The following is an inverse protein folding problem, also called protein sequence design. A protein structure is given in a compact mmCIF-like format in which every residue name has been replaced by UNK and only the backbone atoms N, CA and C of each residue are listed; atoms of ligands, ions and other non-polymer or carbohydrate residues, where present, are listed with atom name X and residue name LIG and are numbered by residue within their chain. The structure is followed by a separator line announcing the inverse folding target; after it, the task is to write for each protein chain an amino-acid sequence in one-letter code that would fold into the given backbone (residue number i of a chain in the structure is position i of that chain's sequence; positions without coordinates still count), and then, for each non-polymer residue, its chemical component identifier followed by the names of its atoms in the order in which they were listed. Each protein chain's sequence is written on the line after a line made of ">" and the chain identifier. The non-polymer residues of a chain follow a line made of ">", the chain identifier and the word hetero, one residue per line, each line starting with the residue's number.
data_IF_644053008067
#
_entry.id   IF_644053008067
#
_cell.length_a   1.000
_cell.length_b   1.000
_cell.length_c   1.000
_cell.angle_alpha   90.00
_cell.angle_beta   90.00
_cell.angle_gamma   90.00
#
_symmetry.space_group_name_H-M   'P 1'
#
loop_
_entity.id
_entity.type
_entity.pdbx_description
1 polymer ?
#
# COMPACT_ATOMS: atom_id res chain seq x y z
N UNK A 1 39.16 -3.15 -33.11
CA UNK A 1 39.28 -3.64 -31.40
C UNK A 1 39.07 -2.74 -30.03
N UNK A 2 39.97 -1.72 -30.27
CA UNK A 2 40.16 -0.41 -29.35
C UNK A 2 39.11 -0.08 -28.83
N UNK A 3 37.59 0.45 -30.11
CA UNK A 3 36.47 0.98 -29.69
C UNK A 3 35.52 0.19 -29.06
N UNK A 4 36.07 -1.19 -29.54
CA UNK A 4 34.77 -2.31 -28.62
C UNK A 4 35.20 -2.46 -26.89
N UNK A 5 36.36 -2.25 -27.06
CA UNK A 5 36.70 -2.07 -25.31
C UNK A 5 36.43 -0.85 -24.63
N UNK A 6 36.75 0.21 -25.11
CA UNK A 6 35.78 1.40 -24.88
C UNK A 6 34.32 1.58 -24.53
N UNK A 7 33.82 0.53 -25.31
CA UNK A 7 32.16 0.40 -24.87
C UNK A 7 31.72 -0.42 -23.54
N UNK A 8 32.36 -1.47 -23.91
CA UNK A 8 32.43 -2.48 -22.94
C UNK A 8 33.11 -1.83 -21.67
N UNK A 9 34.03 -1.07 -21.43
CA UNK A 9 34.27 -0.37 -20.49
C UNK A 9 32.49 0.80 -19.73
N UNK A 10 32.56 1.20 -20.67
CA UNK A 10 31.62 2.26 -20.61
C UNK A 10 29.95 1.08 -20.16
N UNK A 11 29.98 -0.13 -20.30
CA UNK A 11 28.70 -0.24 -20.34
C UNK A 11 29.29 -1.34 -18.45
N UNK A 12 30.25 -1.42 -17.82
CA UNK A 12 30.65 -1.80 -16.78
C UNK A 12 30.49 -1.13 -15.77
N UNK A 13 30.18 0.10 -15.92
CA UNK A 13 29.89 1.35 -15.23
C UNK A 13 28.27 1.12 -14.48
N UNK A 14 27.58 0.29 -15.31
CA UNK A 14 26.09 0.26 -15.10
C UNK A 14 26.27 -1.21 -13.89
N UNK A 15 26.95 -2.03 -13.78
CA UNK A 15 27.40 -2.70 -12.55
C UNK A 15 27.87 -1.96 -11.08
N UNK A 16 27.35 -2.56 -10.41
CA UNK A 16 27.07 -1.99 -8.68
C UNK A 16 29.29 -1.55 -8.18
N UNK A 17 28.85 -0.12 -7.65
CA UNK A 17 30.19 0.04 -7.79
C UNK A 17 31.30 -0.62 -7.15
N UNK A 18 30.87 -1.54 -5.71
CA UNK A 18 31.47 -2.71 -5.20
C UNK A 18 31.89 -3.08 -6.16
N UNK A 19 31.29 -4.14 -6.99
CA UNK A 19 31.36 -4.70 -7.47
C UNK A 19 32.64 -4.79 -9.17
N UNK A 20 32.29 -3.19 -8.79
CA UNK A 20 32.97 -2.87 -10.28
C UNK A 20 35.09 -2.39 -9.75
N UNK A 21 34.46 -2.52 -8.19
CA UNK A 21 35.59 -1.84 -7.50
C UNK A 21 36.41 -3.88 -7.69
N UNK A 22 36.00 -4.14 -7.25
CA UNK A 22 36.65 -5.85 -6.65
C UNK A 22 36.95 -6.53 -8.13
N UNK A 23 35.97 -6.83 -9.18
CA UNK A 23 36.07 -7.50 -10.16
C UNK A 23 36.17 -6.70 -11.48
N UNK A 24 36.25 -5.32 -11.62
CA UNK A 24 36.26 -4.78 -12.78
C UNK A 24 36.72 -5.13 -14.03
N UNK A 25 38.47 -4.95 -13.44
CA UNK A 25 39.60 -5.41 -14.13
C UNK A 25 39.51 -6.54 -14.34
N UNK A 26 39.55 -7.61 -14.09
CA UNK A 26 39.24 -8.81 -14.26
C UNK A 26 38.36 -9.13 -15.48
N UNK A 27 36.99 -8.55 -15.15
CA UNK A 27 35.94 -8.37 -16.08
C UNK A 27 36.32 -7.92 -17.86
N UNK A 28 37.19 -6.81 -17.75
CA UNK A 28 37.84 -6.12 -18.81
C UNK A 28 38.83 -6.82 -19.81
N UNK A 29 39.34 -7.74 -18.78
CA UNK A 29 40.54 -8.51 -19.27
C UNK A 29 40.52 -9.33 -19.51
N UNK A 30 38.94 -10.74 -19.59
CA UNK A 30 38.99 -11.65 -20.02
C UNK A 30 38.19 -11.44 -20.41
N UNK A 31 37.35 -10.49 -21.37
CA UNK A 31 36.53 -9.94 -22.49
C UNK A 31 37.46 -9.42 -23.40
N UNK A 32 38.91 -9.05 -23.10
CA UNK A 32 39.79 -8.49 -24.17
C UNK A 32 40.30 -9.85 -24.23
N UNK A 33 40.63 -10.90 -23.89
CA UNK A 33 40.85 -12.25 -23.81
C UNK A 33 40.27 -12.90 -24.96
N UNK A 34 38.67 -12.97 -24.33
CA UNK A 34 37.96 -13.58 -24.96
C UNK A 34 37.61 -13.15 -26.69
N UNK A 35 37.78 -11.70 -26.84
CA UNK A 35 38.15 -10.58 -28.18
C UNK A 35 39.09 -11.72 -29.34
N UNK A 36 40.24 -11.53 -28.54
CA UNK A 36 41.81 -11.76 -29.35
C UNK A 36 41.18 -12.97 -29.93
N UNK A 37 41.05 -14.06 -28.93
CA UNK A 37 40.95 -15.84 -29.41
C UNK A 37 39.94 -15.78 -30.33
N UNK A 38 38.72 -15.16 -30.27
CA UNK A 38 37.99 -15.26 -31.02
C UNK A 38 38.58 -14.40 -32.33
N UNK A 39 39.10 -13.36 -32.59
CA UNK A 39 39.30 -12.96 -34.02
C UNK A 39 40.92 -13.96 -34.41
N UNK A 40 41.41 -14.53 -33.44
CA UNK A 40 42.64 -15.75 -34.40
C UNK A 40 41.61 -16.75 -35.28
N UNK A 41 40.37 -17.13 -34.77
CA UNK A 41 39.28 -18.01 -35.22
C UNK A 41 38.52 -17.24 -36.54
N UNK A 42 38.50 -16.04 -36.52
CA UNK A 42 37.73 -15.78 -37.78
C UNK A 42 36.74 -14.74 -37.35
N UNK A 43 36.24 -13.73 -37.89
CA UNK A 43 35.41 -12.65 -38.11
C UNK A 43 33.78 -12.90 -37.34
N UNK A 44 33.82 -14.21 -38.07
CA UNK A 44 32.47 -14.14 -37.32
C UNK A 44 32.09 -15.36 -35.79
N UNK A 45 33.36 -15.80 -35.78
CA UNK A 45 33.25 -16.03 -34.38
C UNK A 45 33.19 -14.75 -33.35
N UNK A 46 34.05 -13.85 -33.78
CA UNK A 46 34.31 -12.86 -33.44
C UNK A 46 32.90 -12.16 -33.27
N UNK A 47 32.17 -11.54 -34.23
CA UNK A 47 30.62 -10.75 -34.27
C UNK A 47 30.06 -11.77 -32.79
N UNK A 48 30.12 -13.28 -32.94
CA UNK A 48 28.98 -13.90 -31.95
C UNK A 48 29.15 -13.62 -30.69
N UNK A 49 30.74 -13.64 -30.29
CA UNK A 49 31.18 -13.37 -28.96
C UNK A 49 30.93 -12.03 -28.48
N UNK A 50 30.88 -11.23 -29.06
CA UNK A 50 30.40 -9.72 -29.01
C UNK A 50 28.60 -9.74 -28.63
N UNK A 51 28.04 -10.52 -29.65
CA UNK A 51 26.82 -10.79 -29.56
C UNK A 51 26.41 -11.38 -27.88
N UNK A 52 26.74 -12.34 -27.83
CA UNK A 52 26.59 -13.24 -26.59
C UNK A 52 26.77 -12.62 -25.47
N UNK A 53 28.04 -11.44 -25.42
CA UNK A 53 28.20 -10.87 -23.78
C UNK A 53 27.33 -9.78 -23.83
N UNK A 54 27.37 -8.79 -24.93
CA UNK A 54 26.23 -8.19 -24.57
C UNK A 54 25.05 -8.56 -24.64
N UNK A 55 24.14 -9.57 -24.45
CA UNK A 55 23.02 -9.73 -24.29
C UNK A 55 22.94 -10.48 -23.21
N UNK A 56 24.08 -11.36 -22.66
CA UNK A 56 24.20 -11.63 -21.12
C UNK A 56 24.14 -11.13 -20.17
N UNK A 57 25.00 -9.71 -20.37
CA UNK A 57 25.04 -8.36 -19.75
C UNK A 57 24.32 -7.92 -18.71
N UNK A 58 22.93 -7.52 -19.37
CA UNK A 58 21.74 -7.01 -18.65
C UNK A 58 21.26 -7.95 -17.29
N UNK A 59 20.97 -9.52 -17.89
CA UNK A 59 20.70 -10.25 -16.41
C UNK A 59 22.20 -10.60 -15.66
N UNK A 60 23.56 -10.61 -16.28
CA UNK A 60 24.14 -10.61 -14.91
C UNK A 60 23.71 -9.09 -13.80
N UNK A 61 24.02 -8.15 -14.65
CA UNK A 61 24.07 -6.68 -13.34
C UNK A 61 22.94 -6.88 -12.96
N UNK A 62 21.52 -7.67 -13.47
CA UNK A 62 20.73 -7.66 -12.78
C UNK A 62 20.57 -8.15 -11.53
N UNK A 63 21.54 -9.72 -11.65
CA UNK A 63 21.54 -10.52 -10.79
C UNK A 63 22.63 -9.72 -9.70
N UNK A 64 23.84 -9.54 -10.25
CA UNK A 64 24.74 -8.69 -8.84
C UNK A 64 24.33 -7.75 -8.13
N UNK A 65 23.35 -6.85 -8.62
CA UNK A 65 22.64 -5.88 -7.59
C UNK A 65 21.65 -6.46 -6.57
N UNK A 66 21.01 -7.61 -7.13
CA UNK A 66 20.43 -8.71 -6.30
C UNK A 66 21.42 -9.44 -5.45
N UNK A 67 22.36 -9.47 -5.52
CA UNK A 67 23.60 -10.41 -5.02
C UNK A 67 24.16 -9.57 -4.14
N UNK A 68 24.48 -8.21 -4.29
CA UNK A 68 24.68 -6.69 -2.97
C UNK A 68 23.70 -6.78 -2.14
N UNK A 69 22.44 -6.64 -2.73
CA UNK A 69 21.76 -6.19 -2.22
C UNK A 69 21.14 -7.28 -0.85
N UNK A 70 21.45 -9.11 -0.99
CA UNK A 70 21.13 -9.73 -0.45
C UNK A 70 22.31 -10.24 0.68
N UNK A 71 23.61 -9.48 0.06
CA UNK A 71 24.76 -9.37 0.82
C UNK A 71 24.79 -8.26 2.19
N UNK A 72 24.18 -6.95 1.73
CA UNK A 72 24.05 -5.93 2.49
C UNK A 72 23.20 -6.35 3.53
N UNK A 73 21.70 -6.84 3.15
CA UNK A 73 20.58 -7.52 4.60
C UNK A 73 21.49 -8.41 5.07
N UNK A 74 22.58 -9.53 4.84
CA UNK A 74 23.26 -10.64 5.51
C UNK A 74 24.66 -9.94 6.49
N UNK A 75 24.62 -8.85 5.80
CA UNK A 75 26.01 -8.36 6.53
C UNK A 75 25.29 -6.76 7.44
N UNK A 76 24.28 -6.01 7.28
CA UNK A 76 23.86 -5.07 7.64
C UNK A 76 22.81 -5.56 8.70
N UNK A 77 23.61 -5.06 10.46
CA UNK A 77 22.27 -5.90 11.05
C UNK A 77 21.00 -5.15 11.53
N UNK A 78 20.41 -5.33 10.26
CA UNK A 78 18.63 -5.00 10.10
C UNK A 78 18.28 -5.68 11.46
N UNK A 79 18.30 -6.66 12.13
CA UNK A 79 18.36 -7.45 12.93
C UNK A 79 18.29 -6.00 14.56
N UNK A 80 18.04 -4.85 14.31
CA UNK A 80 18.07 -3.92 15.59
C UNK A 80 17.48 -2.60 15.34
N UNK A 81 17.41 -2.23 14.24
CA UNK A 81 16.34 -0.90 13.92
C UNK A 81 15.16 -1.18 13.85
N UNK A 82 14.70 -2.52 13.00
CA UNK A 82 13.16 -2.60 13.46
C UNK A 82 12.84 -3.90 14.31
N UNK A 83 13.51 -3.57 15.33
CA UNK A 83 12.82 -4.88 16.73
C UNK A 83 11.85 -3.70 17.42
N UNK A 84 10.62 -3.25 16.43
CA UNK A 84 9.62 -2.92 16.68
C UNK A 84 9.40 -4.19 18.02
N UNK A 85 9.17 -3.53 19.43
CA UNK A 85 8.54 -4.59 20.12
C UNK A 85 7.06 -4.70 19.73
N UNK A 86 6.36 -6.33 19.83
CA UNK A 86 5.10 -6.44 19.55
C UNK A 86 4.15 -5.61 20.11
N UNK A 87 3.36 -4.40 19.57
CA UNK A 87 2.62 -3.74 20.30
C UNK A 87 1.56 -3.91 21.79
N UNK A 88 1.50 -3.59 22.53
CA UNK A 88 1.15 -4.18 23.49
C UNK A 88 -0.47 -4.80 23.37
N UNK A 89 -0.77 -5.18 24.13
CA UNK A 89 -2.42 -5.60 23.82
C UNK A 89 -3.34 -4.29 23.97
N UNK A 90 -2.78 -3.24 24.23
CA UNK A 90 -3.51 -2.33 24.73
C UNK A 90 -3.81 -1.79 23.21
N UNK A 91 -2.66 -1.39 22.90
CA UNK A 91 -2.44 -0.78 21.44
C UNK A 91 -3.17 -1.69 20.42
N UNK A 92 -3.23 -2.35 20.34
CA UNK A 92 -3.95 -3.62 19.95
C UNK A 92 -5.48 -3.02 19.61
N UNK A 93 -5.70 -3.10 21.00
CA UNK A 93 -7.40 -2.94 21.05
C UNK A 93 -7.76 -1.74 20.76
N UNK A 94 -6.67 -0.83 21.20
CA UNK A 94 -6.68 0.60 20.68
C UNK A 94 -6.64 1.12 18.73
N UNK A 95 -5.99 0.22 18.14
CA UNK A 95 -5.82 0.34 16.56
C UNK A 95 -6.83 -0.32 16.02
N UNK A 96 -7.38 -1.73 16.48
CA UNK A 96 -8.82 -2.14 16.14
C UNK A 96 -9.94 -1.30 16.26
N UNK A 97 -10.18 -0.43 16.99
CA UNK A 97 -11.21 0.66 17.28
C UNK A 97 -11.73 0.66 16.16
N UNK A 98 -11.37 1.53 15.03
CA UNK A 98 -12.04 1.96 13.87
C UNK A 98 -12.93 0.77 12.95
N UNK A 99 -12.62 -0.17 13.05
CA UNK A 99 -12.85 -1.51 12.92
C UNK A 99 -14.21 -2.04 13.75
N UNK A 100 -14.22 -2.03 15.04
CA UNK A 100 -14.92 -2.73 15.65
C UNK A 100 -15.96 -1.61 16.01
N UNK A 101 -15.45 -0.02 15.49
CA UNK A 101 -16.63 0.52 15.98
C UNK A 101 -17.93 0.83 14.75
N UNK A 102 -17.50 0.50 13.53
CA UNK A 102 -18.94 -0.24 12.34
C UNK A 102 -19.37 -1.27 12.81
N UNK A 103 -18.31 -2.56 13.35
CA UNK A 103 -19.18 -3.27 14.14
C UNK A 103 -20.09 -3.31 15.12
N UNK A 104 -19.92 -2.25 16.27
CA UNK A 104 -20.91 -1.85 17.02
C UNK A 104 -22.21 -1.30 16.66
N UNK A 105 -22.20 -0.17 15.67
CA UNK A 105 -22.77 0.42 14.68
C UNK A 105 -23.65 -0.62 14.04
N UNK A 106 -23.13 -1.51 13.67
CA UNK A 106 -24.03 -2.67 12.65
C UNK A 106 -24.86 -3.14 13.67
N UNK A 107 -24.36 -3.71 14.80
CA UNK A 107 -25.37 -4.62 16.03
C UNK A 107 -26.18 -3.66 16.71
N UNK A 108 -25.75 -2.46 16.90
CA UNK A 108 -27.16 -1.09 17.50
C UNK A 108 -28.15 -1.02 16.41
N UNK A 109 -28.12 -0.63 15.36
CA UNK A 109 -28.58 -0.90 14.05
C UNK A 109 -29.69 -2.10 14.04
N UNK A 110 -28.98 -2.92 14.00
CA UNK A 110 -29.41 -4.64 13.87
C UNK A 110 -30.65 -4.86 15.09
N UNK A 111 -30.06 -4.58 16.30
CA UNK A 111 -31.12 -4.54 17.54
C UNK A 111 -32.32 -3.81 17.69
N UNK A 112 -32.21 -2.38 17.19
CA UNK A 112 -33.10 -1.37 16.83
C UNK A 112 -33.88 -1.79 15.78
N UNK A 113 -33.94 -2.85 14.73
CA UNK A 113 -35.16 -3.20 14.10
C UNK A 113 -36.10 -4.32 14.85
N UNK A 114 -35.57 -4.96 15.72
CA UNK A 114 -36.90 -5.44 16.60
C UNK A 114 -37.12 -4.79 18.70
N UNK A 115 -36.07 -3.74 18.31
CA UNK A 115 -36.33 -2.86 20.01
C UNK A 115 -36.15 -1.53 19.51
N UNK A 116 -37.82 -0.90 19.47
CA UNK A 116 -37.30 0.43 19.26
C UNK A 116 -36.45 1.22 20.71
N UNK A 117 -35.71 1.73 20.19
CA UNK A 117 -35.15 2.69 21.22
C UNK A 117 -35.57 3.74 21.11
N UNK A 118 -35.82 4.79 21.93
CA UNK A 118 -36.09 6.47 22.51
C UNK A 118 -35.09 7.30 21.52
N UNK A 119 -35.20 8.60 20.97
CA UNK A 119 -34.73 9.01 20.10
C UNK A 119 -33.47 9.10 20.84
N UNK A 120 -33.54 9.57 22.49
CA UNK A 120 -32.38 10.40 23.00
C UNK A 120 -31.14 9.13 23.40
N UNK A 121 -31.55 7.74 23.19
CA UNK A 121 -30.61 6.87 23.47
C UNK A 121 -29.83 6.97 21.95
N UNK A 122 -30.18 6.89 21.02
CA UNK A 122 -29.27 6.97 19.85
C UNK A 122 -28.97 8.27 19.74
N UNK A 123 -29.59 9.61 19.99
CA UNK A 123 -28.10 10.56 19.96
C UNK A 123 -27.40 10.69 21.12
N UNK A 124 -27.84 9.76 22.40
CA UNK A 124 -26.61 9.81 23.84
C UNK A 124 -25.81 8.79 22.55
N UNK A 125 -25.99 7.50 22.19
CA UNK A 125 -24.84 6.82 21.75
C UNK A 125 -24.11 7.31 20.28
N UNK A 126 -24.93 7.86 19.44
CA UNK A 126 -24.04 8.40 18.40
C UNK A 126 -22.65 10.11 18.98
N UNK A 127 -23.26 10.59 19.88
CA UNK A 127 -22.30 11.48 20.57
C UNK A 127 -21.50 10.94 21.46
N UNK A 128 -21.85 10.14 22.17
CA UNK A 128 -20.50 9.02 22.92
C UNK A 128 -19.68 8.47 21.91
N UNK A 129 -20.09 7.99 20.92
CA UNK A 129 -19.56 7.14 19.58
C UNK A 129 -18.64 7.97 18.88
N UNK A 130 -19.20 9.26 19.08
CA UNK A 130 -17.90 10.04 17.89
C UNK A 130 -17.51 10.81 19.08
N UNK A 131 -17.37 11.14 20.41
CA UNK A 131 -17.28 11.76 21.09
C UNK A 131 -15.55 10.79 21.25
N UNK A 132 -15.57 9.46 21.58
CA UNK A 132 -14.86 8.61 21.85
C UNK A 132 -13.69 8.15 20.32
N UNK A 133 -14.03 8.21 19.51
CA UNK A 133 -13.32 8.57 18.33
C UNK A 133 -12.49 9.70 18.17
N UNK A 134 -13.55 10.74 18.79
CA UNK A 134 -12.15 12.07 18.41
C UNK A 134 -11.33 12.06 19.45
N UNK A 135 -11.85 11.66 20.98
CA UNK A 135 -10.91 11.73 22.15
C UNK A 135 -9.67 10.94 21.70
N UNK A 136 -10.00 9.94 21.06
CA UNK A 136 -8.97 8.89 20.62
C UNK A 136 -8.08 9.47 19.76
N UNK A 137 -8.71 10.23 18.84
CA UNK A 137 -8.02 10.99 17.80
C UNK A 137 -6.93 11.91 18.43
N UNK A 138 -7.62 12.79 18.98
CA UNK A 138 -6.75 13.66 19.73
C UNK A 138 -5.38 13.18 20.84
N UNK A 139 -5.91 12.05 21.18
CA UNK A 139 -4.58 11.42 22.29
C UNK A 139 -3.62 10.65 21.53
N UNK A 140 -4.00 10.48 20.61
CA UNK A 140 -2.95 9.78 19.37
C UNK A 140 -2.52 10.93 18.78
N UNK A 141 -2.37 12.17 18.37
CA UNK A 141 -2.52 13.43 17.89
C UNK A 141 -1.21 13.88 18.91
N UNK A 142 -1.59 13.87 20.28
CA UNK A 142 -0.96 14.41 21.12
C UNK A 142 0.40 13.69 21.80
N UNK A 143 0.22 12.13 21.32
CA UNK A 143 1.57 11.25 21.91
C UNK A 143 2.20 11.01 20.28
N UNK A 144 2.00 11.43 19.91
CA UNK A 144 3.19 12.11 18.57
C UNK A 144 3.00 10.87 17.57
N UNK A 145 1.29 10.68 17.30
CA UNK A 145 0.78 9.75 16.21
C UNK A 145 1.97 8.09 16.30
N UNK A 146 1.56 7.21 17.69
CA UNK A 146 2.06 6.03 18.26
C UNK A 146 1.09 5.04 16.72
N UNK A 147 1.44 4.05 16.38
CA UNK A 147 1.66 2.81 15.61
C UNK A 147 0.26 2.64 15.52
N UNK A 148 -0.53 2.44 16.79
CA UNK A 148 -2.14 2.51 17.04
C UNK A 148 -3.03 3.38 16.53
N UNK A 149 -2.52 4.88 16.36
CA UNK A 149 -3.51 5.90 15.93
C UNK A 149 -3.15 6.14 14.04
N UNK A 150 -2.68 4.67 13.48
CA UNK A 150 -2.19 5.02 11.73
C UNK A 150 -3.84 4.54 11.32
N UNK A 151 -4.61 3.92 11.95
CA UNK A 151 -6.22 3.65 10.66
C UNK A 151 -7.00 4.53 11.14
N UNK A 152 -7.22 5.39 12.64
CA UNK A 152 -7.44 6.99 12.25
C UNK A 152 -7.06 7.83 11.49
N UNK A 153 -6.08 7.98 11.43
CA UNK A 153 -5.56 9.03 9.78
C UNK A 153 -6.30 8.43 8.49
N UNK A 154 -6.10 7.22 8.54
CA UNK A 154 -6.93 6.58 7.36
C UNK A 154 -8.50 6.67 6.62
N UNK A 155 -8.61 6.62 8.31
CA UNK A 155 -10.56 7.00 8.23
C UNK A 155 -11.07 7.97 7.43
N UNK A 156 -10.19 9.36 7.48
CA UNK A 156 -11.05 10.40 7.43
C UNK A 156 -10.52 10.59 5.82
N UNK A 157 -9.55 9.80 4.96
CA UNK A 157 -9.07 9.77 3.94
C UNK A 157 -10.37 9.39 2.07
N UNK A 158 -10.73 9.02 2.38
CA UNK A 158 -11.93 8.34 1.64
C UNK A 158 -13.07 9.63 1.85
N UNK A 159 -13.30 10.06 2.65
CA UNK A 159 -14.28 11.38 3.01
C UNK A 159 -13.76 12.47 2.04
N UNK A 160 -12.58 13.13 2.43
CA UNK A 160 -11.70 14.30 1.91
C UNK A 160 -11.50 13.80 0.49
N UNK A 161 -11.05 12.25 0.04
CA UNK A 161 -11.20 12.14 -1.28
C UNK A 161 -12.42 12.09 -2.67
N UNK A 162 -13.55 11.43 -1.45
CA UNK A 162 -14.89 11.68 -2.18
C UNK A 162 -15.47 13.20 -2.40
N UNK A 163 -15.08 14.17 -1.65
CA UNK A 163 -15.49 15.71 -1.60
C UNK A 163 -14.41 16.43 -2.48
N UNK A 164 -12.96 16.41 -2.50
CA UNK A 164 -11.99 16.58 -3.77
C UNK A 164 -12.60 15.75 -5.04
N UNK A 165 -13.10 14.81 -5.45
CA UNK A 165 -13.68 14.10 -6.42
C UNK A 165 -14.92 15.29 -7.03
N UNK A 166 -15.70 15.60 -5.96
CA UNK A 166 -17.51 16.00 -6.56
C UNK A 166 -17.16 17.08 -6.81
N UNK A 167 -15.78 18.19 -6.11
CA UNK A 167 -15.73 19.45 -6.28
C UNK A 167 -14.91 19.60 -7.46
N UNK A 168 -13.63 18.93 -8.01
CA UNK A 168 -13.20 18.90 -9.03
C UNK A 168 -13.37 18.16 -10.43
N UNK A 169 -14.34 17.22 -10.56
CA UNK A 169 -14.98 16.48 -11.47
C UNK A 169 -16.29 16.86 -11.24
N UNK A 170 -16.87 17.40 -12.59
CA UNK A 170 -18.30 17.50 -12.66
C UNK A 170 -18.70 16.15 -13.74
N UNK A 171 -20.17 15.46 -12.76
CA UNK A 171 -20.46 14.40 -13.41
C UNK A 171 -21.07 14.68 -14.92
N UNK A 172 -21.14 15.61 -15.45
CA UNK A 172 -21.31 15.80 -16.65
C UNK A 172 -20.14 15.61 -17.56
N UNK A 173 -18.93 15.53 -17.32
CA UNK A 173 -18.16 15.80 -18.15
C UNK A 173 -17.98 14.46 -19.61
N UNK A 174 -18.42 15.43 -20.60
CA UNK A 174 -18.89 14.74 -21.70
C UNK A 174 -18.35 14.19 -22.82
N UNK A 175 -16.96 13.88 -22.11
CA UNK A 175 -15.57 13.06 -22.84
C UNK A 175 -15.22 11.90 -22.92
N UNK A 176 -16.14 10.99 -21.63
CA UNK A 176 -16.70 9.32 -21.68
C UNK A 176 -17.36 8.54 -22.41
N UNK A 177 -17.46 8.35 -23.75
CA UNK A 177 -18.01 7.29 -24.55
C UNK A 177 -17.01 6.38 -24.70
N UNK A 178 -16.51 5.92 -23.51
CA UNK A 178 -15.93 4.58 -23.51
C UNK A 178 -17.25 3.58 -22.55
N UNK A 179 -16.62 2.10 -22.80
CA UNK A 179 -16.80 0.70 -22.40
C UNK A 179 -17.33 1.38 -21.01
N UNK A 180 -18.31 0.69 -20.68
CA UNK A 180 -18.79 1.11 -18.81
C UNK A 180 -17.65 0.27 -18.19
N UNK A 181 -17.27 -0.97 -18.05
CA UNK A 181 -16.04 -1.00 -17.58
C UNK A 181 -14.81 -0.25 -17.27
N UNK A 182 -14.33 0.31 -18.60
CA UNK A 182 -13.29 1.27 -18.39
C UNK A 182 -13.85 2.51 -17.68
N UNK A 183 -15.08 3.20 -18.01
CA UNK A 183 -15.93 4.47 -16.77
C UNK A 183 -15.29 3.91 -15.74
N UNK A 184 -15.90 2.92 -15.55
CA UNK A 184 -15.95 2.09 -13.83
C UNK A 184 -14.14 2.59 -12.84
N UNK A 185 -13.38 1.75 -13.66
CA UNK A 185 -12.17 1.81 -13.46
C UNK A 185 -11.66 2.88 -13.61
N UNK A 186 -12.00 3.99 -14.41
CA UNK A 186 -11.54 5.22 -14.50
C UNK A 186 -12.13 6.02 -13.46
N UNK A 187 -13.59 6.45 -13.31
CA UNK A 187 -14.15 7.16 -12.20
C UNK A 187 -13.74 6.55 -10.70
N UNK A 188 -13.16 5.11 -10.29
CA UNK A 188 -12.74 4.73 -8.84
C UNK A 188 -11.03 4.90 -9.29
N UNK A 189 -10.51 4.91 -10.18
CA UNK A 189 -8.93 5.42 -10.25
C UNK A 189 -8.94 6.70 -10.09
N UNK A 190 -9.92 7.75 -10.25
CA UNK A 190 -10.11 9.42 -9.86
C UNK A 190 -10.32 9.13 -8.45
N UNK A 191 -10.91 8.45 -7.73
CA UNK A 191 -11.64 8.78 -6.78
C UNK A 191 -10.76 8.30 -5.79
N UNK A 192 -9.94 6.68 -5.45
CA UNK A 192 -8.57 6.63 -4.86
C UNK A 192 -7.68 7.09 -5.24
N UNK A 193 -7.51 8.12 -6.61
CA UNK A 193 -6.11 8.32 -6.94
C UNK A 193 -6.45 9.58 -6.47
N UNK A 194 -7.44 10.29 -6.11
CA UNK A 194 -7.14 11.50 -5.11
C UNK A 194 -6.90 10.97 -3.58
N UNK A 195 -6.70 10.10 -2.86
CA UNK A 195 -6.57 9.68 -1.82
C UNK A 195 -5.05 9.08 -1.10
N UNK A 196 -4.41 8.68 -2.66
CA UNK A 196 -2.91 8.68 -3.13
C UNK A 196 -2.49 9.82 -2.88
N UNK A 197 -2.90 10.67 -3.31
CA UNK A 197 -2.17 12.44 -3.75
C UNK A 197 -2.54 12.35 -2.26
N UNK A 198 -3.48 12.89 -1.09
CA UNK A 198 -3.67 13.26 -0.02
C UNK A 198 -2.44 12.47 0.78
N UNK A 199 -2.11 11.54 0.95
CA UNK A 199 -1.12 10.55 1.61
C UNK A 199 0.11 11.04 1.34
N UNK A 200 0.18 11.91 0.18
CA UNK A 200 1.67 11.85 -0.57
C UNK A 200 1.90 13.64 0.16
N UNK A 201 0.71 14.42 0.30
CA UNK A 201 0.63 15.73 0.64
C UNK A 201 0.83 15.94 2.15
N UNK A 202 -0.09 14.67 2.97
CA UNK A 202 0.58 14.68 4.41
C UNK A 202 1.53 14.00 4.34
N UNK A 203 2.48 13.21 3.54
CA UNK A 203 4.33 13.33 3.75
C UNK A 203 4.93 14.32 3.64
N UNK A 204 4.73 14.58 2.53
CA UNK A 204 5.30 16.16 2.30
C UNK A 204 5.10 17.25 3.40
N UNK A 205 4.24 17.57 4.12
CA UNK A 205 3.78 18.30 5.01
C UNK A 205 4.20 17.33 6.60
N UNK A 206 4.46 16.61 6.93
CA UNK A 206 5.40 15.82 7.88
C UNK A 206 6.69 15.99 8.11
N UNK A 207 7.39 16.18 6.87
CA UNK A 207 8.79 15.97 6.52
C UNK A 207 8.86 17.75 6.68
N UNK A 208 8.15 18.75 6.18
CA UNK A 208 8.20 19.99 6.37
C UNK A 208 7.96 20.52 7.68
N UNK A 209 7.33 19.93 8.37
CA UNK A 209 7.12 20.64 10.05
C UNK A 209 7.75 19.85 10.74
N UNK A 210 8.76 20.92 11.35
CA UNK A 210 9.49 20.20 12.63
C UNK A 210 8.85 18.98 13.77
N UNK A 211 7.86 19.14 14.35
CA UNK A 211 6.97 19.05 15.22
C UNK A 211 6.58 17.49 14.60
N UNK A 212 6.51 17.36 13.07
CA UNK A 212 5.82 15.84 12.54
C UNK A 212 7.43 15.25 12.18
N UNK A 213 8.31 15.81 11.63
CA UNK A 213 9.70 14.84 11.59
C UNK A 213 9.87 13.62 12.02
N UNK A 214 9.68 13.40 13.59
CA UNK A 214 9.68 11.95 14.39
C UNK A 214 8.67 11.10 13.33
N UNK A 215 7.95 11.35 12.89
CA UNK A 215 6.77 10.64 12.58
C UNK A 215 7.29 10.18 10.66
N UNK A 216 7.35 11.16 9.99
CA UNK A 216 7.80 11.17 8.77
C UNK A 216 8.83 10.14 8.79
N UNK A 217 9.93 10.27 10.05
CA UNK A 217 11.33 9.04 9.72
C UNK A 217 10.59 7.53 10.07
N UNK A 218 9.92 7.74 10.62
CA UNK A 218 8.80 6.61 11.24
C UNK A 218 8.47 5.64 10.10
N UNK A 219 7.48 6.75 8.92
CA UNK A 219 6.77 6.30 8.08
C UNK A 219 7.88 5.47 6.74
N UNK A 220 9.12 6.35 6.51
CA UNK A 220 10.28 6.55 5.92
C UNK A 220 10.66 5.01 6.01
N UNK A 221 11.08 4.75 7.37
CA UNK A 221 11.89 3.56 7.82
C UNK A 221 10.65 2.31 7.72
N UNK A 222 9.80 2.24 7.87
CA UNK A 222 8.77 1.45 7.68
C UNK A 222 7.71 1.80 7.41
N UNK A 223 7.96 1.70 6.07
CA UNK A 223 7.11 1.31 4.80
C UNK A 223 5.16 0.50 5.14
N UNK A 224 5.32 -0.41 5.74
CA UNK A 224 4.14 -1.23 6.24
C UNK A 224 3.33 -0.16 6.97
N UNK A 225 3.60 0.64 7.75
CA UNK A 225 3.27 2.16 8.98
C UNK A 225 2.14 2.34 7.44
N UNK A 226 2.41 3.02 6.75
CA UNK A 226 1.62 3.55 5.60
C UNK A 226 0.48 2.76 4.89
N UNK A 227 1.06 1.02 4.50
CA UNK A 227 -0.04 0.68 4.08
C UNK A 227 -0.98 0.42 5.40
N UNK A 228 -0.52 0.45 6.37
CA UNK A 228 -1.53 0.32 7.63
C UNK A 228 -2.61 1.58 8.07
N UNK A 229 -1.80 2.65 7.43
CA UNK A 229 -2.56 3.85 7.47
C UNK A 229 -3.61 3.77 6.16
N UNK A 230 -3.46 3.57 5.03
CA UNK A 230 -4.29 3.03 4.05
C UNK A 230 -5.57 2.17 4.37
N UNK A 231 -4.87 1.48 5.04
CA UNK A 231 -5.91 0.38 5.33
C UNK A 231 -7.04 0.78 6.29
N UNK A 232 -6.71 2.12 7.39
CA UNK A 232 -7.57 2.41 7.79
C UNK A 232 -8.86 3.25 6.88
N UNK A 233 -8.73 3.42 5.80
CA UNK A 233 -9.91 3.90 4.77
C UNK A 233 -10.94 2.73 4.91
N UNK A 234 -10.04 1.60 4.87
CA UNK A 234 -11.39 0.10 4.12
C UNK A 234 -12.43 0.50 5.13
N UNK A 235 -12.79 0.32 6.43
CA UNK A 235 -14.03 0.77 7.16
C UNK A 235 -15.07 2.04 6.31
N UNK A 236 -14.57 2.92 5.84
CA UNK A 236 -15.25 3.75 5.58
C UNK A 236 -15.42 3.58 3.91
N UNK A 237 -14.89 2.97 3.12
CA UNK A 237 -15.00 2.53 1.70
C UNK A 237 -16.32 1.45 1.75
N UNK A 238 -15.77 0.60 2.72
CA UNK A 238 -17.44 -0.36 2.92
C UNK A 238 -18.51 0.20 3.49
N UNK A 239 -18.75 1.44 4.35
CA UNK A 239 -19.72 1.66 4.38
C UNK A 239 -20.23 2.65 3.44
N UNK A 240 -19.28 3.28 2.76
CA UNK A 240 -19.89 4.02 1.20
C UNK A 240 -20.44 2.71 0.23
N UNK A 241 -19.41 1.78 0.19
CA UNK A 241 -19.79 0.57 -0.97
C UNK A 241 -21.62 0.08 -0.19
N UNK A 242 -21.99 0.01 0.63
CA UNK A 242 -23.12 -0.52 1.54
C UNK A 242 -24.53 0.35 1.47
N UNK A 243 -24.29 1.42 1.62
CA UNK A 243 -25.00 2.82 1.63
C UNK A 243 -26.80 2.70 1.16
N UNK A 244 -26.81 2.11 0.43
CA UNK A 244 -27.66 1.92 -0.81
C UNK A 244 -28.28 0.70 -0.54
N UNK A 245 -27.41 -0.22 -0.13
CA UNK A 245 -28.25 -1.76 0.12
C UNK A 245 -29.20 -1.50 1.58
N UNK A 246 -29.94 -2.69 1.19
CA UNK A 246 -31.02 -3.20 2.30
C UNK A 246 -30.30 -4.55 3.21
N UNK A 247 -30.47 -4.64 4.34
CA UNK A 247 -30.09 -5.97 5.15
C UNK A 247 -28.90 -6.14 4.99
N UNK A 248 -28.00 -4.92 5.04
CA UNK A 248 -26.23 -5.59 4.65
C UNK A 248 -26.02 -5.62 6.53
N UNK A 249 -26.20 -5.61 7.10
CA UNK A 249 -26.04 -5.72 8.33
C UNK A 249 -24.85 -7.33 8.52
N UNK A 250 -25.26 -8.53 7.81
CA UNK A 250 -24.17 -9.92 8.53
C UNK A 250 -23.37 -9.49 7.14
N UNK A 251 -23.36 -9.21 6.06
CA UNK A 251 -22.46 -8.86 5.05
C UNK A 251 -21.22 -7.75 5.96
N UNK A 252 -21.60 -6.39 6.35
CA UNK A 252 -21.04 -5.43 6.40
C UNK A 252 -19.90 -5.86 7.76
N UNK A 253 -20.98 -6.64 8.75
CA UNK A 253 -19.96 -7.16 9.88
C UNK A 253 -19.00 -7.91 9.70
N UNK A 254 -19.53 -8.91 9.02
CA UNK A 254 -18.44 -9.68 8.60
C UNK A 254 -16.89 -8.94 7.66
N UNK A 255 -17.46 -8.58 6.67
CA UNK A 255 -16.28 -7.66 6.23
C UNK A 255 -15.39 -6.78 7.27
N UNK A 256 -16.07 -5.99 7.90
CA UNK A 256 -15.30 -5.59 9.07
C UNK A 256 -14.67 -6.32 10.01
N UNK A 257 -15.06 -7.81 10.64
CA UNK A 257 -14.32 -8.67 11.22
C UNK A 257 -13.36 -8.86 10.88
N UNK A 258 -13.44 -9.32 9.31
CA UNK A 258 -12.24 -9.69 8.35
C UNK A 258 -11.15 -8.41 8.02
N UNK A 259 -11.72 -7.48 8.06
CA UNK A 259 -10.00 -6.01 8.57
C UNK A 259 -10.08 -6.06 9.56
N UNK A 260 -10.40 -6.66 10.92
CA UNK A 260 -10.36 -6.30 11.88
C UNK A 260 -8.97 -7.33 12.41
N UNK A 261 -9.42 -8.64 11.90
CA UNK A 261 -8.52 -9.80 11.99
C UNK A 261 -7.27 -9.76 11.15
N UNK A 262 -7.27 -8.76 10.13
CA UNK A 262 -6.26 -8.45 9.48
C UNK A 262 -5.03 -7.81 10.08
N UNK A 263 -5.77 -6.38 10.39
CA UNK A 263 -5.46 -4.93 11.54
C UNK A 263 -4.60 -5.97 13.01
N UNK A 264 -5.44 -7.12 13.35
CA UNK A 264 -5.10 -8.18 14.38
C UNK A 264 -3.30 -8.68 14.08
N UNK A 265 -3.60 -9.17 13.24
CA UNK A 265 -2.60 -9.83 12.57
C UNK A 265 -1.53 -9.20 12.61
N UNK A 266 -1.70 -7.72 11.50
CA UNK A 266 -0.55 -7.02 11.12
C UNK A 266 0.11 -6.66 12.67
N UNK A 267 -0.81 -6.39 13.53
CA UNK A 267 -0.18 -5.85 14.61
C UNK A 267 0.99 -7.09 15.70
N UNK A 268 0.64 -8.21 15.61
CA UNK A 268 1.19 -9.63 16.33
C UNK A 268 2.41 -9.97 15.10
N UNK A 269 2.33 -9.96 14.09
CA UNK A 269 3.83 -9.90 13.26
C UNK A 269 4.92 -8.79 13.50
N UNK A 270 5.91 -9.51 13.56
CA UNK A 270 7.69 -8.51 13.77
C UNK A 270 7.99 -8.49 12.39
N UNK A 271 7.82 -9.76 11.13
CA UNK A 271 8.45 -9.44 9.86
C UNK A 271 7.65 -8.15 9.17
N UNK A 272 7.60 -7.41 8.33
CA UNK A 272 7.14 -6.73 7.53
C UNK A 272 6.50 -7.12 6.43
N UNK A 273 6.84 -8.09 5.55
CA UNK A 273 6.36 -9.00 4.97
C UNK A 273 4.88 -10.03 5.26
N UNK A 274 5.18 -10.21 6.51
CA UNK A 274 3.77 -11.13 6.87
C UNK A 274 3.01 -9.67 7.31
N UNK A 275 3.14 -8.69 8.28
CA UNK A 275 2.59 -7.79 8.04
C UNK A 275 2.00 -6.80 7.24
N UNK A 276 2.68 -6.75 6.46
CA UNK A 276 2.06 -6.43 4.89
C UNK A 276 0.74 -7.52 4.04
N UNK A 277 1.16 -8.68 4.03
CA UNK A 277 0.24 -9.75 3.87
C UNK A 277 -0.56 -9.81 4.31
N UNK A 278 -0.60 -9.49 6.15
CA UNK A 278 -2.16 -9.68 7.04
C UNK A 278 -2.74 -8.53 6.23
N UNK A 279 -2.84 -7.78 6.24
CA UNK A 279 -3.16 -6.40 6.05
C UNK A 279 -4.07 -6.79 4.76
N UNK A 280 -3.18 -6.62 3.15
CA UNK A 280 -3.78 -7.39 1.73
C UNK A 280 -4.61 -8.55 2.22
N UNK A 281 -4.71 -9.53 2.52
CA UNK A 281 -5.32 -10.74 2.89
C UNK A 281 -6.65 -9.81 3.43
N UNK A 282 -7.10 -9.45 4.60
CA UNK A 282 -8.03 -9.03 5.50
C UNK A 282 -8.47 -7.92 4.73
N UNK A 283 -7.92 -6.93 3.95
CA UNK A 283 -8.26 -6.43 2.80
C UNK A 283 -9.32 -7.44 1.67
N UNK A 284 -8.60 -8.33 0.91
CA UNK A 284 -9.28 -8.83 0.23
C UNK A 284 -10.69 -9.96 0.60
N UNK A 285 -10.57 -10.46 1.78
CA UNK A 285 -11.01 -11.14 2.43
C UNK A 285 -12.42 -10.58 2.68
N UNK A 286 -12.45 -8.94 2.98
CA UNK A 286 -13.49 -8.16 3.35
C UNK A 286 -13.97 -7.73 1.92
N UNK A 287 -13.33 -7.51 0.96
CA UNK A 287 -14.31 -6.98 -0.04
C UNK A 287 -14.67 -7.87 -0.73
N UNK A 288 -13.95 -9.17 -0.96
CA UNK A 288 -14.69 -10.58 -1.75
C UNK A 288 -16.35 -10.63 -0.77
N UNK A 289 -15.74 -10.53 0.59
CA UNK A 289 -17.33 -10.76 1.47
C UNK A 289 -18.16 -9.47 0.90
N UNK A 290 -17.89 -8.42 1.00
CA UNK A 290 -19.02 -6.95 0.20
C UNK A 290 -19.04 -7.50 -1.10
N UNK A 291 -18.34 -8.24 -2.10
CA UNK A 291 -19.16 -7.82 -3.45
C UNK A 291 -20.03 -9.66 -3.49
N UNK A 292 -19.94 -10.20 -2.76
CA UNK A 292 -20.87 -11.60 -2.45
C UNK A 292 -22.06 -10.81 -1.91
N UNK A 293 -22.25 -9.78 -0.34
CA UNK A 293 -23.37 -9.71 -0.16
C UNK A 293 -23.86 -8.53 -1.38
N UNK A 294 -23.31 -7.79 -1.42
CA UNK A 294 -24.04 -6.96 -2.62
C UNK A 294 -25.08 -7.91 -3.78
N UNK A 295 -24.10 -9.31 -4.29
CA UNK A 295 -24.90 -10.09 -5.55
C UNK A 295 -26.05 -10.62 -5.09
N UNK A 296 -26.16 -11.05 -3.58
CA UNK A 296 -26.98 -11.53 -3.07
C UNK A 296 -27.95 -10.22 -2.35
N UNK A 297 -28.10 -9.62 -2.30
CA UNK A 297 -28.77 -8.08 -1.68
C UNK A 297 -28.96 -7.28 -3.12
N UNK A 298 -28.68 -7.55 -4.74
CA UNK A 298 -29.36 -6.79 -5.51
C UNK A 298 -30.82 -6.95 -5.43
N UNK A 299 -31.53 -8.15 -5.81
CA UNK A 299 -32.89 -8.19 -6.31
C UNK A 299 -33.96 -7.67 -5.16
N UNK A 300 -33.51 -7.41 -3.99
CA UNK A 300 -34.07 -6.91 -2.74
C UNK A 300 -33.66 -5.48 -2.74
N UNK A 301 -32.53 -4.77 -3.00
CA UNK A 301 -32.55 -3.56 -2.67
C UNK A 301 -32.81 -2.82 -4.10
N UNK A 302 -32.53 -2.89 -5.14
CA UNK A 302 -32.95 -2.05 -6.45
C UNK A 302 -33.66 -3.02 -7.43
N UNK A 303 -35.13 -3.67 -6.96
CA UNK A 303 -36.24 -3.87 -8.08
C UNK A 303 -37.12 -2.83 -9.14
N UNK A 304 -36.18 -1.94 -9.64
CA UNK A 304 -36.46 -1.24 -10.55
C UNK A 304 -35.03 -0.86 -11.62
N UNK A 305 -33.66 -2.19 -11.20
CA UNK A 305 -32.72 -1.88 -11.55
C UNK A 305 -32.31 -3.14 -12.33
N UNK A 306 -33.23 -4.24 -12.14
CA UNK A 306 -32.80 -5.80 -13.02
C UNK A 306 -31.98 -6.25 -13.87
N UNK A 307 -32.29 -4.85 -14.92
CA UNK A 307 -31.50 -5.43 -16.42
C UNK A 307 -29.96 -5.08 -15.66
N UNK A 308 -29.45 -4.23 -15.07
CA UNK A 308 -28.22 -3.86 -14.98
C UNK A 308 -27.48 -5.13 -14.18
N UNK A 309 -27.96 -6.40 -13.80
CA UNK A 309 -27.43 -7.42 -13.46
C UNK A 309 -26.22 -7.11 -11.93
N UNK A 310 -26.87 -8.03 -11.01
CA UNK A 310 -25.92 -8.34 -9.88
C UNK A 310 -24.18 -8.29 -10.21
N UNK A 311 -23.83 -8.91 -11.47
CA UNK A 311 -22.55 -8.50 -12.18
C UNK A 311 -21.80 -7.55 -11.92
N UNK A 312 -22.84 -6.36 -12.24
CA UNK A 312 -22.29 -4.95 -12.49
C UNK A 312 -21.72 -4.76 -11.38
N UNK A 313 -22.55 -4.90 -10.08
CA UNK A 313 -21.78 -4.53 -8.72
C UNK A 313 -21.03 -5.36 -7.62
N UNK A 314 -21.20 -6.57 -8.39
CA UNK A 314 -20.21 -7.39 -7.73
C UNK A 314 -18.43 -6.69 -8.82
N UNK A 315 -18.56 -6.58 -9.67
CA UNK A 315 -17.08 -5.90 -10.47
C UNK A 315 -17.11 -4.74 -10.01
N UNK A 316 -17.84 -3.71 -9.95
CA UNK A 316 -17.45 -2.28 -9.41
C UNK A 316 -16.73 -2.39 -7.66
N UNK A 317 -17.04 -3.17 -7.05
CA UNK A 317 -16.55 -3.60 -5.99
C UNK A 317 -15.51 -4.28 -6.40
N UNK A 318 -15.01 -4.87 -6.58
CA UNK A 318 -13.90 -5.58 -7.28
C UNK A 318 -12.78 -4.93 -8.02
N UNK A 319 -13.12 -4.01 -8.56
CA UNK A 319 -12.25 -2.20 -9.04
C UNK A 319 -12.15 -1.70 -7.97
N UNK A 320 -13.13 -1.37 -6.98
CA UNK A 320 -12.83 -0.72 -5.77
C UNK A 320 -11.87 -1.60 -5.24
N UNK A 321 -11.29 -2.15 -4.46
CA UNK A 321 -10.60 -3.31 -3.93
C UNK A 321 -9.38 -3.69 -4.86
N UNK A 322 -9.63 -3.40 -6.17
CA UNK A 322 -8.38 -3.50 -7.04
C UNK A 322 -7.85 -1.99 -6.46
N UNK A 323 -8.31 -0.91 -6.51
CA UNK A 323 -7.55 0.49 -6.36
C UNK A 323 -7.05 0.28 -5.26
N UNK A 324 -7.97 -0.16 -4.31
CA UNK A 324 -7.53 0.36 -2.68
C UNK A 324 -5.93 -0.82 -2.45
N UNK A 325 -5.95 -2.03 -3.34
CA UNK A 325 -4.81 -3.18 -2.82
C UNK A 325 -3.52 -2.24 -3.52
N UNK A 326 -3.85 -1.66 -4.86
CA UNK A 326 -2.44 -1.01 -5.58
C UNK A 326 -2.25 0.33 -4.63
N UNK A 327 -3.05 1.26 -4.47
CA UNK A 327 -2.63 2.59 -3.56
C UNK A 327 -1.78 1.67 -2.22
N UNK A 328 -2.06 0.51 -1.67
CA UNK A 328 -1.42 0.25 -0.34
C UNK A 328 -0.20 -1.05 -0.36
N UNK A 329 -0.11 -1.23 -2.03
CA UNK A 329 1.30 -1.82 -2.25
C UNK A 329 2.29 -0.46 -2.81
N UNK A 330 1.96 0.33 -3.34
CA UNK A 330 2.82 1.77 -3.63
C UNK A 330 3.67 1.97 -2.42
N UNK A 331 3.84 1.95 -0.96
CA UNK A 331 4.76 2.04 -0.80
C UNK A 331 5.99 0.80 -0.47
N UNK A 332 5.36 -0.18 -0.99
CA UNK A 332 6.44 -1.07 -1.63
C UNK A 332 7.38 -0.78 -2.35
N UNK A 333 6.65 -0.31 -2.91
CA UNK A 333 7.22 0.21 -5.01
C UNK A 333 7.98 1.28 -4.06
N UNK A 334 7.95 2.28 -3.81
CA UNK A 334 9.14 3.61 -3.45
C UNK A 334 9.90 2.79 -2.47
N UNK A 335 9.78 1.96 -1.56
CA UNK A 335 10.85 1.26 -0.71
C UNK A 335 11.99 0.64 -1.45
N UNK A 336 11.60 0.08 -3.18
CA UNK A 336 12.45 -0.73 -3.85
C UNK A 336 13.41 0.41 -4.63
N UNK A 337 13.19 1.91 -4.44
CA UNK A 337 13.77 2.86 -5.18
C UNK A 337 15.08 2.89 -4.21
N UNK A 338 16.49 3.17 -4.69
CA UNK A 338 17.70 3.58 -4.26
C UNK A 338 17.70 4.69 -3.05
N UNK A 339 17.89 4.02 -1.97
CA UNK A 339 17.94 5.13 -0.65
C UNK A 339 19.49 5.66 -1.33
N UNK A 340 19.33 6.83 -0.76
CA UNK A 340 20.47 8.04 -1.20
C UNK A 340 21.55 7.36 0.38
N UNK A 341 22.99 6.88 -0.21
CA UNK A 341 23.58 6.80 0.69
C UNK A 341 24.14 7.59 1.49
N UNK A 342 24.04 8.87 1.63
CA UNK A 342 24.54 9.93 1.94
C UNK A 342 24.43 10.57 3.25
N UNK A 343 24.22 9.77 4.18
CA UNK A 343 24.86 10.02 5.57
C UNK A 343 26.05 9.48 6.11
N UNK A 344 27.24 10.68 6.19
CA UNK A 344 28.07 10.14 6.65
C UNK A 344 27.59 9.69 7.86
N UNK A 345 28.26 8.11 7.95
CA UNK A 345 28.35 7.89 9.45
C UNK A 345 28.98 9.23 10.97
N UNK A 346 28.02 10.28 11.35
CA UNK A 346 28.68 10.63 12.25
C UNK A 346 28.88 10.24 13.66
N UNK A 347 30.03 8.72 13.55
CA UNK A 347 30.60 7.83 14.39
C UNK A 347 31.53 9.50 15.48
N UNK A 348 30.71 10.38 15.97
CA UNK A 348 31.59 10.69 16.87
C UNK A 348 31.21 10.13 18.11
N UNK A 349 32.39 9.33 18.79
CA UNK A 349 33.14 9.00 19.83
C UNK A 349 33.20 10.10 20.85
N UNK A 350 32.54 9.96 21.94
CA UNK A 350 33.01 10.59 22.98
C UNK A 350 32.72 9.28 24.21
#
# INVERSE_FOLDING_TARGET
>A
MQFLRKIYYLLLNLYPRKYREEYGEELYTVFGQSLNDAFEIGGMEFAKTILDELFSMPKAIIHEYLRERRKSRMTGKFASRFDLTPGSSTEVFAALVPFLFGMVMILFAYIGKFVDFPLWIQIAFVLFFWSSVLGLFLLGSAKGLPRWFLPYLGLPLPIASLLIFNVLLDPKWPGFNVPWLVSVILMEGFLWGWMALIVVVLLLISAWMPKFRPFYRRLRDDWTLLSFLLYGAAPLTLFITFDEYKNVEPFFFASLLMLALGGWSYLRNSEPWKQFMSLYIGLALSMLTAAAGKAVLFEESWPQFVSLGWENEMIYTLVTWAWLAFIMFLPYMLNLLPRSKNQPSTAKSI
#
